data_IF_308641304922
#
_entry.id   IF_308641304922
#
_cell.length_a   1.000
_cell.length_b   1.000
_cell.length_c   1.000
_cell.angle_alpha   90.00
_cell.angle_beta   90.00
_cell.angle_gamma   90.00
#
_symmetry.space_group_name_H-M   'P 1'
#
loop_
_entity.id
_entity.type
_entity.pdbx_description
1 polymer ?
#
# COMPACT_ATOMS: atom_id res chain seq x y z
N UNK A 1 -2.32 7.45 -24.22
CA UNK A 1 -2.50 6.16 -24.12
C UNK A 1 -1.40 5.17 -24.49
N UNK A 2 -0.68 5.04 -23.52
CA UNK A 2 0.61 4.10 -24.19
C UNK A 2 1.71 3.44 -23.26
N UNK A 3 2.23 4.29 -22.56
CA UNK A 3 3.70 4.12 -22.31
C UNK A 3 3.47 2.69 -20.53
N UNK A 4 2.09 2.92 -19.94
CA UNK A 4 2.04 2.05 -18.85
C UNK A 4 1.82 0.52 -19.35
N UNK A 5 1.01 0.71 -20.62
CA UNK A 5 0.52 -1.07 -20.45
C UNK A 5 1.33 -1.94 -21.45
N UNK A 6 2.74 -1.49 -22.02
CA UNK A 6 3.58 -1.86 -22.67
C UNK A 6 4.89 -2.94 -21.87
N UNK A 7 4.99 -3.20 -20.64
CA UNK A 7 5.73 -3.40 -20.03
C UNK A 7 4.53 -4.46 -19.18
N UNK A 8 4.18 -5.31 -19.36
CA UNK A 8 3.66 -6.22 -18.11
C UNK A 8 2.45 -7.40 -19.36
N UNK A 9 3.61 -7.91 -20.03
CA UNK A 9 3.35 -9.85 -20.12
C UNK A 9 4.28 -10.03 -18.94
N UNK A 10 4.00 -10.68 -18.01
CA UNK A 10 4.93 -11.70 -17.50
C UNK A 10 3.14 -12.44 -16.95
N UNK A 11 3.42 -13.92 -17.59
CA UNK A 11 2.47 -14.92 -17.27
C UNK A 11 2.10 -14.72 -15.93
N UNK A 12 1.05 -15.38 -15.68
CA UNK A 12 0.37 -15.29 -14.38
C UNK A 12 0.91 -16.76 -14.07
N UNK A 13 2.46 -16.86 -13.31
CA UNK A 13 2.85 -17.54 -12.02
C UNK A 13 2.04 -17.27 -11.26
N UNK A 14 1.42 -18.55 -10.33
CA UNK A 14 0.86 -18.22 -9.33
C UNK A 14 1.63 -17.94 -8.11
N UNK A 15 1.77 -16.44 -8.03
CA UNK A 15 2.63 -16.38 -7.22
C UNK A 15 2.48 -16.49 -5.67
N UNK A 16 3.48 -16.40 -4.98
CA UNK A 16 3.87 -16.88 -3.58
C UNK A 16 2.89 -15.86 -2.50
N UNK A 17 2.09 -16.51 -1.93
CA UNK A 17 1.35 -15.21 -0.94
C UNK A 17 2.38 -15.41 0.24
N UNK A 18 2.43 -14.20 0.68
CA UNK A 18 2.94 -13.18 1.07
C UNK A 18 2.63 -12.85 2.50
N UNK A 19 1.10 -12.24 2.29
CA UNK A 19 0.29 -11.62 3.25
C UNK A 19 -0.87 -12.54 3.23
N UNK A 20 -1.09 -13.74 3.85
CA UNK A 20 -3.08 -13.63 4.07
C UNK A 20 -3.94 -13.60 5.27
N UNK A 21 -4.78 -12.70 4.63
CA UNK A 21 -6.25 -13.27 5.36
C UNK A 21 -7.16 -14.04 5.51
N UNK A 22 -7.69 -14.83 6.35
CA UNK A 22 -8.43 -15.58 6.54
C UNK A 22 -9.37 -15.57 7.54
N UNK A 23 -11.23 -15.07 6.60
CA UNK A 23 -12.15 -15.03 7.41
C UNK A 23 -11.64 -13.78 8.57
N UNK A 24 -11.11 -12.67 8.54
CA UNK A 24 -11.24 -11.94 9.11
C UNK A 24 -12.72 -11.12 9.58
N UNK A 25 -13.13 -10.84 11.02
CA UNK A 25 -14.18 -10.33 11.45
C UNK A 25 -13.71 -9.81 12.11
N UNK A 26 -14.38 -8.15 12.20
CA UNK A 26 -14.16 -7.13 13.37
C UNK A 26 -15.25 -6.20 13.55
N UNK A 27 -15.62 -5.76 14.98
CA UNK A 27 -16.82 -5.06 15.51
C UNK A 27 -16.10 -3.76 16.12
N UNK A 28 -16.74 -2.27 16.14
CA UNK A 28 -16.81 -1.76 17.51
C UNK A 28 -17.94 -1.71 18.06
N UNK A 29 -17.67 -2.27 18.89
CA UNK A 29 -18.96 -2.32 19.77
C UNK A 29 -20.46 -2.95 19.40
N UNK A 30 -21.30 -2.30 19.07
CA UNK A 30 -22.68 -3.31 17.72
C UNK A 30 -22.03 -2.95 16.55
N UNK A 31 -21.85 -2.14 15.85
CA UNK A 31 -20.92 -2.24 14.72
C UNK A 31 -19.82 -2.72 14.48
N UNK A 32 -20.58 -3.49 13.20
CA UNK A 32 -19.79 -4.27 12.41
C UNK A 32 -19.15 -3.77 11.36
N UNK A 33 -17.62 -3.71 11.55
CA UNK A 33 -16.38 -3.43 10.17
C UNK A 33 -16.57 -4.26 9.00
N UNK A 34 -16.16 -5.66 9.68
CA UNK A 34 -15.80 -6.18 8.79
C UNK A 34 -16.02 -7.79 9.27
N UNK A 35 -16.73 -8.40 7.66
CA UNK A 35 -17.37 -9.99 7.95
C UNK A 35 -16.89 -11.08 7.14
N UNK A 36 -16.25 -12.04 7.68
CA UNK A 36 -15.55 -12.68 6.81
C UNK A 36 -14.39 -12.50 5.69
N UNK A 37 -13.91 -11.08 5.81
CA UNK A 37 -12.69 -10.83 4.71
C UNK A 37 -12.05 -12.09 4.57
N UNK A 38 -11.30 -12.30 3.07
CA UNK A 38 -10.33 -13.36 2.93
C UNK A 38 -9.49 -12.75 1.46
N UNK A 39 -8.21 -12.79 1.88
CA UNK A 39 -7.69 -12.37 0.33
C UNK A 39 -5.89 -12.65 0.79
N UNK A 40 -5.37 -12.41 -0.20
CA UNK A 40 -4.01 -12.37 -0.41
C UNK A 40 -3.35 -11.37 -0.91
N UNK A 41 -1.75 -10.89 -0.32
CA UNK A 41 -1.11 -9.72 -1.19
C UNK A 41 0.17 -11.17 -1.24
N UNK A 42 0.13 -11.16 -2.69
CA UNK A 42 1.23 -12.18 -3.26
C UNK A 42 2.35 -11.26 -3.96
N UNK A 43 3.86 -11.77 -3.65
CA UNK A 43 5.25 -11.22 -3.47
C UNK A 43 5.24 -10.98 -5.28
N UNK A 44 5.43 -9.64 -5.52
CA UNK A 44 5.67 -9.02 -7.41
C UNK A 44 4.26 -8.77 -7.36
N UNK A 45 3.62 -8.25 -7.02
CA UNK A 45 1.95 -8.20 -7.01
C UNK A 45 1.33 -7.06 -6.49
N UNK A 46 0.92 -6.15 -7.46
CA UNK A 46 -0.01 -4.91 -6.69
C UNK A 46 -1.17 -4.85 -6.82
N UNK A 47 -2.15 -5.41 -5.22
CA UNK A 47 -3.49 -5.16 -5.23
C UNK A 47 -3.49 -4.28 -4.58
N UNK A 48 -4.73 -3.82 -5.43
CA UNK A 48 -6.16 -2.80 -5.28
C UNK A 48 -7.11 -3.08 -4.09
N UNK A 49 -7.46 -2.10 -3.04
CA UNK A 49 -8.54 -2.56 -2.54
C UNK A 49 -9.25 -1.10 -2.63
N UNK A 50 -10.61 -1.61 -3.15
CA UNK A 50 -11.40 -0.56 -3.31
C UNK A 50 -12.74 -0.48 -2.39
N UNK A 51 -13.79 0.87 -2.01
CA UNK A 51 -14.58 0.64 -1.81
C UNK A 51 -14.86 2.19 -0.65
N UNK A 52 -16.08 2.55 -0.55
CA UNK A 52 -16.65 3.53 -0.07
C UNK A 52 -15.87 4.20 1.25
N UNK A 53 -15.84 5.61 1.69
CA UNK A 53 -14.93 5.89 2.90
C UNK A 53 -15.66 5.04 4.05
N UNK A 54 -15.06 4.81 5.16
CA UNK A 54 -15.49 4.07 6.32
C UNK A 54 -15.98 2.39 6.29
N UNK A 55 -15.83 1.85 4.96
CA UNK A 55 -15.90 0.28 5.08
C UNK A 55 -15.34 -0.28 5.66
N UNK A 56 -13.79 0.04 6.12
CA UNK A 56 -12.83 -1.04 6.47
C UNK A 56 -11.78 -1.13 6.25
N UNK A 57 -11.48 -0.53 5.02
CA UNK A 57 -10.06 -0.36 4.30
C UNK A 57 -8.50 -0.31 5.22
N UNK A 58 -8.83 0.98 5.76
CA UNK A 58 -7.18 1.42 6.88
C UNK A 58 -8.05 0.31 8.07
N UNK A 59 -8.92 0.10 8.50
CA UNK A 59 -9.32 -1.11 9.13
C UNK A 59 -8.42 -2.56 8.96
N UNK A 60 -8.47 -2.84 7.73
CA UNK A 60 -8.12 -4.19 6.89
C UNK A 60 -6.14 -3.25 7.47
N UNK A 61 -5.47 -2.90 7.00
CA UNK A 61 -4.23 -2.12 6.85
C UNK A 61 -3.58 -2.15 8.44
N UNK A 62 -4.36 -1.98 9.13
CA UNK A 62 -4.25 -1.63 11.22
C UNK A 62 -4.36 -3.27 11.32
N UNK A 63 -4.85 -4.22 11.14
CA UNK A 63 -4.69 -5.82 11.57
C UNK A 63 -3.94 -6.27 11.11
N UNK A 64 -3.75 -6.16 9.35
CA UNK A 64 -1.96 -6.55 8.81
C UNK A 64 -1.11 -5.63 9.69
N UNK A 65 -1.24 -5.05 9.86
CA UNK A 65 0.58 -4.38 10.69
C UNK A 65 0.11 -4.50 12.48
N UNK A 66 -1.18 -5.19 13.00
CA UNK A 66 -0.82 -5.27 13.97
C UNK A 66 -1.27 -4.45 15.01
N UNK A 67 -1.72 -3.21 14.69
CA UNK A 67 -2.81 -2.15 15.48
C UNK A 67 -3.41 -2.59 15.82
N UNK A 68 -4.26 -3.05 15.45
CA UNK A 68 -5.72 -3.99 15.59
C UNK A 68 -6.21 -5.56 15.58
N UNK A 69 -6.58 -5.68 16.66
CA UNK A 69 -6.65 -7.76 16.63
C UNK A 69 -8.39 -7.76 16.20
N UNK A 70 -8.45 -8.75 14.93
CA UNK A 70 -9.93 -9.22 14.68
C UNK A 70 -10.83 -9.66 15.60
N UNK A 71 -11.58 -9.63 15.76
CA UNK A 71 -12.46 -10.35 16.82
C UNK A 71 -12.45 -12.18 16.48
N UNK A 72 -12.38 -12.10 15.10
CA UNK A 72 -12.24 -13.81 14.13
C UNK A 72 -11.44 -13.57 13.07
N UNK A 73 -10.61 -14.55 12.81
CA UNK A 73 -9.94 -15.14 11.71
C UNK A 73 -8.66 -14.87 12.12
N UNK A 74 -7.66 -15.13 10.88
CA UNK A 74 -6.17 -14.91 11.21
C UNK A 74 -5.08 -14.28 9.88
N UNK A 75 -4.25 -14.08 10.42
CA UNK A 75 -3.10 -13.00 9.77
C UNK A 75 -2.25 -14.12 9.70
N UNK A 76 -2.03 -14.48 8.44
CA UNK A 76 -0.73 -15.25 8.26
C UNK A 76 0.48 -14.38 7.07
N UNK A 77 1.87 -14.24 7.50
CA UNK A 77 2.78 -13.77 7.18
C UNK A 77 3.65 -15.24 6.34
N UNK A 78 4.03 -15.76 5.33
CA UNK A 78 4.43 -16.86 4.68
C UNK A 78 3.96 -17.88 5.37
N UNK A 79 2.78 -18.14 5.42
CA UNK A 79 2.01 -19.09 6.14
C UNK A 79 2.31 -18.96 7.54
N UNK A 80 3.13 -18.47 8.33
CA UNK A 80 3.42 -18.13 9.77
C UNK A 80 2.01 -17.35 9.95
N UNK A 81 1.13 -18.27 11.44
CA UNK A 81 0.13 -17.01 12.00
C UNK A 81 0.60 -16.31 12.92
N UNK A 82 0.28 -14.38 12.50
CA UNK A 82 1.13 -13.63 13.83
C UNK A 82 -0.34 -13.06 13.91
N UNK A 83 -1.44 -12.90 14.18
CA UNK A 83 -2.76 -12.47 14.66
C UNK A 83 -2.20 -12.07 15.87
N UNK A 84 -1.55 -12.63 16.62
CA UNK A 84 -1.31 -12.06 17.74
C UNK A 84 0.22 -11.29 17.93
N UNK A 85 0.89 -11.24 17.05
CA UNK A 85 2.19 -10.83 16.96
C UNK A 85 2.40 -9.33 17.54
N UNK A 86 2.39 -8.70 18.04
CA UNK A 86 2.36 -7.18 18.13
C UNK A 86 2.94 -6.52 17.01
N UNK A 87 3.32 -5.18 16.67
CA UNK A 87 3.43 -4.30 15.71
C UNK A 87 5.11 -4.42 15.07
N UNK A 88 5.81 -4.72 16.08
CA UNK A 88 7.09 -4.49 15.92
C UNK A 88 7.64 -5.72 15.64
N UNK A 89 6.96 -6.65 15.56
CA UNK A 89 7.65 -8.25 15.12
C UNK A 89 7.08 -7.98 13.90
N UNK A 90 6.04 -7.35 13.47
CA UNK A 90 5.55 -7.89 11.98
C UNK A 90 6.38 -6.99 11.36
N UNK A 91 6.55 -5.64 11.69
CA UNK A 91 7.58 -4.96 10.73
C UNK A 91 9.14 -5.30 10.63
N UNK A 92 9.68 -5.71 11.58
CA UNK A 92 11.02 -6.39 11.85
C UNK A 92 11.45 -7.72 11.03
N UNK A 93 10.36 -8.55 11.36
CA UNK A 93 10.75 -10.16 10.96
C UNK A 93 9.93 -9.93 9.92
N UNK A 94 8.97 -9.65 9.76
CA UNK A 94 8.20 -9.96 8.30
C UNK A 94 8.24 -8.88 7.23
N UNK A 95 8.73 -7.57 7.50
CA UNK A 95 9.44 -6.83 6.66
C UNK A 95 7.73 -6.20 5.99
N UNK A 96 7.34 -5.14 6.87
CA UNK A 96 6.33 -5.04 6.34
C UNK A 96 6.75 -3.26 6.61
N UNK A 97 6.34 -2.46 5.24
CA UNK A 97 6.57 -1.10 4.69
C UNK A 97 4.90 -0.73 5.01
N UNK A 98 5.06 0.41 5.99
CA UNK A 98 3.08 0.94 6.09
C UNK A 98 3.60 2.17 6.02
N UNK A 99 2.84 2.64 4.80
CA UNK A 99 2.42 4.61 4.45
C UNK A 99 1.07 4.73 5.06
N UNK A 100 0.51 5.44 5.71
CA UNK A 100 -0.28 5.76 6.01
C UNK A 100 -1.15 7.35 5.40
N UNK A 101 -2.54 7.23 5.57
CA UNK A 101 -3.14 8.13 4.96
C UNK A 101 -2.32 9.37 5.52
N UNK A 102 -2.32 9.95 6.42
CA UNK A 102 -1.81 10.98 7.40
C UNK A 102 -0.36 11.31 8.10
N UNK A 103 0.40 11.77 7.86
CA UNK A 103 1.66 11.85 9.01
C UNK A 103 2.70 11.31 8.65
N UNK A 104 3.28 9.90 9.23
CA UNK A 104 4.83 8.95 8.55
C UNK A 104 5.75 10.00 8.66
N UNK A 105 5.85 11.06 9.14
CA UNK A 105 6.86 11.85 9.26
C UNK A 105 7.08 12.59 10.32
N UNK A 106 8.65 13.41 10.52
CA UNK A 106 8.81 14.62 11.45
C UNK A 106 8.88 15.69 11.14
N UNK A 107 7.53 16.69 10.91
CA UNK A 107 7.27 17.96 10.61
C UNK A 107 8.24 18.57 10.19
N UNK A 108 9.06 19.18 11.84
CA UNK A 108 10.29 19.87 12.07
C UNK A 108 11.88 19.63 11.76
N UNK A 109 11.93 18.52 11.19
CA UNK A 109 12.90 18.02 10.87
C UNK A 109 13.18 18.32 9.19
N UNK A 110 14.25 17.98 8.70
CA UNK A 110 14.35 18.81 7.11
C UNK A 110 14.25 16.55 6.14
N UNK A 111 14.01 16.88 5.35
CA UNK A 111 13.67 15.38 4.57
C UNK A 111 14.82 14.88 4.59
N UNK A 112 16.33 15.43 4.73
CA UNK A 112 17.14 13.86 5.01
C UNK A 112 17.47 14.14 6.20
N UNK A 113 16.89 14.64 7.31
CA UNK A 113 17.08 14.35 9.09
C UNK A 113 15.92 13.22 9.39
N UNK A 114 14.73 12.98 8.80
CA UNK A 114 13.68 12.45 8.83
C UNK A 114 14.28 10.91 8.26
N UNK A 115 15.06 10.80 6.95
CA UNK A 115 15.67 9.92 6.36
C UNK A 115 16.98 9.38 7.60
N UNK A 116 17.39 10.00 7.91
CA UNK A 116 18.51 9.55 8.88
C UNK A 116 17.42 9.03 10.21
N UNK A 117 16.78 9.79 10.77
CA UNK A 117 16.16 9.41 12.28
C UNK A 117 15.66 7.86 11.80
N UNK A 118 15.00 7.61 10.70
CA UNK A 118 14.22 6.55 10.37
C UNK A 118 15.25 5.32 10.26
N UNK A 119 16.28 5.57 9.65
CA UNK A 119 17.28 4.98 8.81
C UNK A 119 18.67 4.27 10.58
N UNK A 120 18.97 5.17 11.63
CA UNK A 120 19.22 5.03 12.63
C UNK A 120 19.09 3.14 13.44
N UNK A 121 17.68 3.91 13.51
CA UNK A 121 16.37 2.50 13.66
C UNK A 121 16.95 1.13 13.32
N UNK A 122 16.79 0.89 11.51
CA UNK A 122 16.67 0.00 10.68
C UNK A 122 18.06 -0.62 10.22
N UNK A 123 19.22 0.42 10.36
CA UNK A 123 20.15 -0.14 9.56
C UNK A 123 21.44 0.20 10.60
N UNK A 124 22.16 -0.62 10.88
CA UNK A 124 23.11 -0.42 12.29
C UNK A 124 24.09 0.09 11.43
N UNK A 125 24.83 -0.47 10.37
CA UNK A 125 26.03 -0.06 10.15
C UNK A 125 25.98 1.43 9.06
N UNK A 126 26.65 2.33 9.72
CA UNK A 126 26.29 4.24 9.31
C UNK A 126 27.17 3.94 7.73
N UNK A 127 27.25 3.06 6.79
CA UNK A 127 28.22 3.36 5.83
C UNK A 127 26.95 2.75 4.49
N UNK A 128 25.80 1.87 4.98
CA UNK A 128 24.70 0.95 4.70
C UNK A 128 23.86 2.13 4.69
N UNK A 129 23.73 2.74 5.83
CA UNK A 129 22.98 4.09 5.86
C UNK A 129 22.93 5.03 5.08
N UNK A 130 24.00 5.54 4.83
CA UNK A 130 24.38 6.46 4.26
C UNK A 130 23.91 6.17 2.64
N UNK A 131 24.06 5.19 1.86
CA UNK A 131 24.18 5.29 0.73
C UNK A 131 22.52 5.07 0.35
N UNK A 132 21.87 4.01 1.56
CA UNK A 132 20.20 3.35 0.79
C UNK A 132 19.58 4.98 0.97
N UNK A 133 19.78 5.89 1.81
CA UNK A 133 19.21 7.61 1.71
C UNK A 133 19.74 8.10 0.85
N UNK A 134 20.86 8.47 0.17
CA UNK A 134 21.18 8.71 -1.33
C UNK A 134 20.68 8.27 -2.23
N UNK A 135 20.44 6.71 -2.10
CA UNK A 135 19.83 6.10 -3.32
C UNK A 135 18.27 6.54 -3.16
N UNK A 136 17.40 6.38 -2.19
CA UNK A 136 16.35 6.58 -2.24
C UNK A 136 16.23 7.79 -2.50
N UNK A 137 16.37 9.18 -1.90
CA UNK A 137 17.19 10.40 -2.09
C UNK A 137 16.81 10.49 -3.83
N UNK A 138 17.70 10.29 -4.56
CA UNK A 138 17.77 9.71 -5.79
C UNK A 138 16.67 9.30 -7.10
N UNK A 139 16.50 8.39 -6.13
CA UNK A 139 15.73 7.07 -6.68
C UNK A 139 13.98 8.31 -6.65
N UNK A 140 13.71 8.75 -5.56
CA UNK A 140 12.35 10.12 -5.67
C UNK A 140 12.59 11.07 -6.27
N UNK A 141 13.65 11.71 -6.92
CA UNK A 141 13.81 12.97 -7.22
C UNK A 141 13.89 13.94 -6.14
N UNK A 142 14.50 13.56 -4.90
CA UNK A 142 14.04 14.64 -3.44
C UNK A 142 15.78 15.49 -3.61
N UNK A 143 16.69 15.35 -4.52
CA UNK A 143 17.48 16.10 -3.75
C UNK A 143 17.57 17.39 -3.93
N UNK A 144 16.74 18.39 -5.12
CA UNK A 144 16.28 19.63 -4.49
C UNK A 144 16.05 19.94 -3.03
N UNK A 145 14.77 18.82 -2.26
CA UNK A 145 14.23 19.72 -1.24
C UNK A 145 14.90 18.85 -0.14
N UNK A 146 16.05 18.73 -0.16
CA UNK A 146 17.07 17.41 0.49
C UNK A 146 16.89 18.07 2.22
N UNK A 147 17.56 19.76 1.74
CA UNK A 147 17.36 20.73 3.47
C UNK A 147 16.36 21.28 3.90
N UNK A 148 14.82 21.23 2.85
CA UNK A 148 13.95 21.55 3.50
C UNK A 148 12.75 21.16 4.77
N UNK A 149 12.82 21.37 5.34
CA UNK A 149 11.79 20.84 6.39
C UNK A 149 10.71 20.05 6.32
N UNK A 150 10.14 19.21 6.44
CA UNK A 150 8.90 18.41 5.80
C UNK A 150 7.76 19.19 6.08
N UNK A 151 7.55 19.88 7.14
CA UNK A 151 6.46 20.65 6.54
C UNK A 151 6.14 21.54 5.76
N UNK A 152 7.26 21.97 4.93
CA UNK A 152 6.98 23.02 3.70
C UNK A 152 6.98 22.23 2.17
N UNK A 153 7.47 21.06 2.60
CA UNK A 153 7.11 20.23 1.11
C UNK A 153 6.24 20.02 0.62
N UNK A 154 5.81 19.94 -0.86
CA UNK A 154 4.59 19.88 -1.40
C UNK A 154 3.80 18.46 -0.93
N UNK A 155 2.69 18.56 -1.63
CA UNK A 155 1.46 17.13 -1.01
C UNK A 155 2.44 16.00 -1.62
N UNK A 156 2.56 16.05 -3.22
CA UNK A 156 3.77 14.88 -3.51
C UNK A 156 5.17 14.92 -2.99
N UNK A 157 5.76 16.04 -3.09
CA UNK A 157 6.82 15.62 -2.21
C UNK A 157 7.39 14.88 -0.96
N UNK A 158 5.49 15.44 0.31
CA UNK A 158 5.80 14.23 1.35
C UNK A 158 5.22 13.00 1.08
N UNK A 159 4.20 12.55 -0.02
CA UNK A 159 4.19 11.18 -0.49
C UNK A 159 5.50 10.88 -0.87
N UNK A 160 6.31 10.83 -1.25
CA UNK A 160 7.42 10.50 -2.09
C UNK A 160 8.40 10.34 -0.80
N UNK A 161 8.63 11.65 0.72
CA UNK A 161 9.31 10.92 1.63
C UNK A 161 8.64 9.94 2.40
N UNK A 162 7.30 10.11 2.75
CA UNK A 162 6.60 8.51 4.06
C UNK A 162 7.28 7.70 3.14
N UNK A 163 7.08 6.93 1.14
CA UNK A 163 7.04 6.48 0.72
C UNK A 163 8.75 5.61 0.52
N UNK A 164 9.19 6.64 0.92
CA UNK A 164 10.75 6.48 0.87
C UNK A 164 10.82 5.62 2.18
N UNK A 165 10.60 6.51 3.37
CA UNK A 165 10.86 6.17 4.80
C UNK A 165 10.28 4.77 5.10
N UNK A 166 9.35 4.35 4.27
CA UNK A 166 8.79 2.94 3.99
C UNK A 166 9.64 1.84 3.86
N UNK A 167 10.72 2.33 2.66
CA UNK A 167 11.67 1.65 2.12
C UNK A 167 12.78 1.11 2.60
N UNK A 168 12.90 2.30 3.57
CA UNK A 168 14.39 2.32 4.66
C UNK A 168 14.22 0.92 5.16
N UNK A 169 13.67 0.11 5.17
CA UNK A 169 13.29 -1.35 5.89
C UNK A 169 13.65 -2.36 5.18
N UNK A 170 13.91 -2.22 3.79
CA UNK A 170 13.92 -3.30 3.06
C UNK A 170 12.33 -4.21 2.97
N UNK A 171 11.61 -3.35 2.55
CA UNK A 171 9.44 -4.51 2.79
C UNK A 171 9.87 -5.14 1.71
N UNK A 172 8.98 -6.31 2.44
CA UNK A 172 8.60 -7.47 1.25
C UNK A 172 7.07 -6.96 0.92
N UNK A 173 6.63 -6.66 2.09
CA UNK A 173 5.18 -6.41 1.56
C UNK A 173 5.05 -4.65 1.70
N UNK A 174 4.19 -3.91 1.00
CA UNK A 174 4.36 -2.41 1.09
C UNK A 174 3.00 -1.94 0.98
N UNK A 175 2.74 -1.77 2.34
CA UNK A 175 1.41 -0.82 2.34
C UNK A 175 0.55 0.69 2.27
N UNK A 176 -0.35 0.97 1.11
CA UNK A 176 0.12 2.16 1.33
C UNK A 176 -2.02 2.59 1.03
N UNK A 177 -1.82 3.06 2.31
CA UNK A 177 -3.26 3.92 2.19
C UNK A 177 -3.47 5.66 1.98
N UNK A 178 -4.52 5.66 1.09
CA UNK A 178 -4.87 6.63 0.42
C UNK A 178 -3.70 7.11 -0.31
N UNK A 179 -3.22 6.66 -1.02
CA UNK A 179 -1.57 7.82 -1.56
C UNK A 179 -1.68 8.55 -2.78
N UNK A 180 -3.05 8.24 -3.44
CA UNK A 180 -3.65 9.39 -4.66
C UNK A 180 -4.18 10.29 -3.92
N UNK A 181 -4.41 10.38 -2.78
CA UNK A 181 -5.39 11.64 -2.21
C UNK A 181 -4.70 12.86 -2.22
N UNK A 182 -5.35 14.12 -2.57
CA UNK A 182 -5.65 15.50 -2.79
C UNK A 182 -4.20 15.72 -3.11
N UNK A 183 -3.52 14.84 -4.56
CA UNK A 183 -2.83 15.12 -5.42
C UNK A 183 -2.98 15.75 -6.70
N UNK A 184 -2.33 16.12 -7.49
CA UNK A 184 -2.59 16.07 -8.93
C UNK A 184 -2.77 15.45 -9.72
N UNK A 185 -2.91 15.39 -11.03
CA UNK A 185 -2.93 14.29 -11.86
C UNK A 185 -1.72 14.11 -12.20
N UNK A 186 -0.80 14.63 -12.66
CA UNK A 186 0.86 14.47 -13.18
C UNK A 186 1.40 14.00 -11.64
N UNK A 187 1.43 14.44 -10.66
CA UNK A 187 2.07 13.45 -9.79
C UNK A 187 1.34 12.39 -9.23
N UNK A 188 -0.10 12.11 -9.35
CA UNK A 188 -0.79 10.40 -9.52
C UNK A 188 0.43 9.76 -10.17
N UNK A 189 0.04 10.04 -12.02
CA UNK A 189 1.25 9.23 -12.93
C UNK A 189 2.59 8.81 -12.38
N UNK A 190 2.77 10.05 -11.77
CA UNK A 190 4.39 9.91 -11.29
C UNK A 190 4.56 8.89 -10.38
N UNK A 191 3.94 9.28 -8.97
CA UNK A 191 3.44 7.81 -7.98
C UNK A 191 3.19 6.81 -8.52
N UNK A 192 2.34 6.51 -9.56
CA UNK A 192 2.11 5.43 -10.24
C UNK A 192 2.83 4.58 -10.79
N UNK A 193 3.86 5.53 -11.70
CA UNK A 193 5.03 4.62 -12.25
C UNK A 193 5.93 4.28 -11.23
N UNK A 194 5.94 4.77 -9.96
CA UNK A 194 7.31 4.50 -9.33
C UNK A 194 6.96 3.97 -7.89
N UNK A 195 5.46 3.07 -8.01
CA UNK A 195 4.76 2.43 -7.41
C UNK A 195 5.10 1.05 -8.70
N UNK A 196 4.74 0.78 -9.79
CA UNK A 196 5.22 0.15 -10.48
C UNK A 196 6.38 -0.68 -11.20
N UNK A 197 7.54 0.58 -11.02
CA UNK A 197 9.20 0.37 -10.76
C UNK A 197 9.64 0.03 -9.72
N UNK A 198 8.79 0.18 -8.62
CA UNK A 198 9.28 -0.99 -7.12
C UNK A 198 9.12 -1.89 -7.43
N UNK A 199 7.43 -2.50 -7.50
CA UNK A 199 7.06 -3.91 -7.99
C UNK A 199 8.39 -4.47 -8.63
N UNK A 200 8.40 -4.07 -10.24
CA UNK A 200 9.08 -4.68 -10.89
C UNK A 200 10.38 -4.75 -10.77
N UNK A 201 11.14 -4.11 -9.77
CA UNK A 201 12.86 -4.02 -9.44
C UNK A 201 12.85 -4.76 -8.55
N UNK A 202 11.74 -4.95 -7.52
CA UNK A 202 12.25 -5.19 -5.95
C UNK A 202 11.90 -6.51 -5.69
N UNK A 203 10.71 -7.17 -6.62
CA UNK A 203 9.49 -7.97 -6.34
C UNK A 203 8.74 -8.00 -5.05
N UNK A 204 8.61 -6.92 -4.62
CA UNK A 204 7.73 -6.42 -3.73
C UNK A 204 6.38 -6.42 -3.81
N UNK A 205 5.63 -7.45 -2.75
CA UNK A 205 4.30 -7.18 -2.79
C UNK A 205 3.60 -6.00 -2.55
N UNK A 206 2.53 -5.14 -3.03
CA UNK A 206 1.86 -4.18 -2.63
C UNK A 206 0.53 -4.21 -2.60
N UNK A 207 0.27 -3.81 -1.76
CA UNK A 207 -1.63 -3.28 -1.28
C UNK A 207 -1.81 -1.77 -1.21
N UNK A 208 -2.85 -1.23 -1.87
CA UNK A 208 -2.95 0.11 -2.21
C UNK A 208 -4.42 0.43 -2.01
N UNK A 209 -5.15 0.59 -1.14
CA UNK A 209 -6.19 1.10 -0.96
C UNK A 209 -6.40 2.78 -0.84
N UNK A 210 -7.49 2.82 -1.61
CA UNK A 210 -7.73 4.08 -2.25
C UNK A 210 -9.34 4.21 -2.77
N UNK A 211 -9.78 5.24 -2.94
CA UNK A 211 -11.27 5.83 -3.27
C UNK A 211 -11.33 6.43 -4.39
N UNK A 212 -10.43 6.74 -5.11
CA UNK A 212 -10.35 6.88 -6.38
C UNK A 212 -10.05 5.80 -7.40
N UNK A 213 -10.97 5.13 -7.94
CA UNK A 213 -10.97 3.95 -8.96
C UNK A 213 -10.23 4.03 -9.84
N UNK A 214 -10.40 5.13 -10.80
CA UNK A 214 -9.92 5.23 -12.15
C UNK A 214 -8.37 4.88 -11.89
N UNK A 215 -7.99 5.88 -11.10
CA UNK A 215 -6.07 5.81 -10.63
C UNK A 215 -5.89 4.71 -10.73
N UNK A 216 -6.48 4.17 -9.07
CA UNK A 216 -6.31 3.05 -8.43
C UNK A 216 -5.93 1.60 -9.32
N UNK A 217 -7.14 1.24 -10.32
CA UNK A 217 -7.23 0.31 -11.37
C UNK A 217 -7.01 0.27 -12.66
N UNK A 218 -5.19 1.83 -12.82
CA UNK A 218 -4.77 1.86 -13.73
C UNK A 218 -3.44 1.43 -13.52
N UNK A 219 -3.01 1.11 -12.47
CA UNK A 219 -1.81 0.91 -11.60
C UNK A 219 -1.64 -0.52 -11.03
N UNK A 220 -2.57 -1.14 -11.02
CA UNK A 220 -2.75 -2.69 -10.23
C UNK A 220 -2.91 -3.75 -10.99
N UNK A 221 -2.67 -5.06 -10.10
CA UNK A 221 -2.67 -5.93 -11.35
C UNK A 221 -3.96 -7.01 -11.38
N UNK A 222 -4.42 -6.55 -9.80
CA UNK A 222 -6.08 -7.39 -9.20
C UNK A 222 -6.30 -6.16 -8.52
N UNK A 223 -7.88 -6.33 -7.90
CA UNK A 223 -8.41 -5.81 -7.35
C UNK A 223 -9.69 -6.37 -6.34
N UNK A 224 -9.55 -5.74 -4.90
CA UNK A 224 -10.69 -6.47 -4.25
C UNK A 224 -11.70 -5.30 -3.80
N UNK A 225 -13.30 -5.50 -4.24
CA UNK A 225 -14.01 -4.34 -3.84
C UNK A 225 -14.88 -4.87 -2.28
N UNK A 226 -14.70 -3.76 -1.05
CA UNK A 226 -15.32 -4.21 0.00
C UNK A 226 -16.75 -2.74 0.17
N UNK A 227 -17.87 -3.50 0.07
CA UNK A 227 -18.87 -3.03 0.67
C UNK A 227 -19.62 -3.62 1.42
N UNK A 228 -20.39 -3.32 2.53
CA UNK A 228 -21.28 -4.10 3.70
C UNK A 228 -20.45 -4.68 4.47
N UNK A 229 -18.97 -4.43 4.85
CA UNK A 229 -18.48 -5.30 5.37
C UNK A 229 -17.73 -6.56 5.05
N UNK A 230 -17.96 -6.53 3.66
CA UNK A 230 -17.53 -7.64 3.37
C UNK A 230 -16.67 -7.65 1.43
N UNK A 231 -15.78 -8.54 0.98
CA UNK A 231 -15.71 -8.23 -0.08
C UNK A 231 -16.38 -8.64 -1.25
N UNK A 232 -17.12 -8.06 -1.77
CA UNK A 232 -18.56 -8.34 -2.95
C UNK A 232 -17.95 -8.70 -4.57
N UNK A 233 -16.40 -8.10 -5.06
CA UNK A 233 -16.16 -9.00 -6.05
C UNK A 233 -14.75 -8.39 -5.64
N UNK A 234 -13.75 -9.01 -6.52
CA UNK A 234 -12.25 -9.67 -6.73
C UNK A 234 -11.80 -10.01 -8.10
N UNK A 235 -10.62 -9.73 -8.85
CA UNK A 235 -10.36 -9.75 -9.97
C UNK A 235 -9.19 -8.81 -10.73
N UNK A 236 -9.12 -9.09 -12.18
CA UNK A 236 -8.27 -8.22 -12.71
C UNK A 236 -8.51 -6.73 -12.88
N UNK A 237 -8.72 -5.69 -12.97
CA UNK A 237 -9.22 -4.38 -13.33
C UNK A 237 -10.62 -4.28 -14.51
N UNK A 238 -9.88 -5.36 -15.83
CA UNK A 238 -11.40 -5.68 -16.30
C UNK A 238 -12.21 -6.74 -16.24
N UNK A 239 -12.06 -7.32 -15.35
CA UNK A 239 -13.02 -8.41 -15.24
C UNK A 239 -14.22 -7.73 -13.81
N UNK A 240 -13.11 -6.70 -13.15
CA UNK A 240 -14.05 -5.90 -11.86
C UNK A 240 -15.13 -5.05 -12.58
N UNK A 241 -14.38 -4.47 -14.15
CA UNK A 241 -15.13 -3.62 -14.25
C UNK A 241 -16.68 -4.03 -15.19
N UNK A 242 -16.68 -5.67 -15.70
CA UNK A 242 -17.62 -6.08 -16.04
C UNK A 242 -18.58 -6.90 -14.92
N UNK A 243 -18.17 -6.81 -14.08
CA UNK A 243 -18.66 -7.37 -12.47
C UNK A 243 -20.23 -6.70 -11.97
N UNK A 244 -21.06 -7.78 -12.38
CA UNK A 244 -22.70 -7.06 -12.56
C UNK A 244 -22.09 -6.19 -10.81
N UNK A 245 -21.83 -7.02 -9.70
CA UNK A 245 -21.87 -6.58 -8.23
C UNK A 245 -21.10 -5.60 -8.02
N UNK A 246 -19.92 -5.61 -8.97
CA UNK A 246 -18.82 -4.40 -8.43
C UNK A 246 -19.88 -2.99 -9.28
N UNK A 247 -20.44 -2.99 -10.52
CA UNK A 247 -21.26 -2.14 -10.83
C UNK A 247 -22.57 -1.34 -10.18
N UNK A 248 -23.04 -2.65 -9.26
CA UNK A 248 -24.23 -2.02 -8.90
C UNK A 248 -24.16 -1.48 -7.59
N UNK A 249 -22.74 -2.12 -6.79
CA UNK A 249 -22.65 -1.47 -5.58
C UNK A 249 -21.51 -0.97 -5.05
N UNK A 250 -20.11 0.05 -6.45
CA UNK A 250 -19.43 0.57 -6.48
C UNK A 250 -19.03 1.72 -7.47
N UNK A 251 -18.66 1.15 -8.83
CA UNK A 251 -18.80 1.88 -9.82
C UNK A 251 -19.72 2.56 -10.50
N UNK A 252 -21.28 2.20 -10.23
CA UNK A 252 -21.92 2.57 -11.59
C UNK A 252 -22.19 2.18 -12.58
N UNK A 253 -23.24 2.36 -13.48
CA UNK A 253 -23.66 1.43 -14.90
C UNK A 253 -22.14 2.45 -16.19
N UNK A 254 -21.82 3.67 -15.57
CA UNK A 254 -21.43 4.59 -16.61
C UNK A 254 -19.86 4.83 -16.33
N UNK A 255 -19.49 3.57 -15.28
CA UNK A 255 -17.60 3.14 -14.74
C UNK A 255 -17.58 3.35 -16.05
N UNK A 256 -16.16 3.79 -16.60
CA UNK A 256 -15.01 3.46 -17.64
C UNK A 256 -13.54 3.35 -17.33
N UNK A 257 -12.66 2.55 -16.90
CA UNK A 257 -11.42 2.94 -17.15
C UNK A 257 -10.86 3.14 -18.86
N UNK A 258 -10.45 4.68 -18.89
CA UNK A 258 -9.65 5.05 -20.36
C UNK A 258 -8.41 4.42 -20.22
#
# INVERSE_FOLDING_TARGET
>A
MGIIKKFRIKSFKKNKALVSLDKISLSFGKRRILEDVSFNINEGEILGMLGPNGVGKSTIFNIITGQLQPDAGSVLFNNVNVTNYPIYLRTKKFKIGFVPQYGGYFHDLTLIQNLHAIAEILIEKANKRNFKINDLIAKFELDSVRDVKAKFLSGGQKKKLVIALALLGDPKVLLLDECFAALDVLTIKMLQQLIVNLQTESNIGICICDHQARDLLSCVDAAIILSNCKIIAQGTPSELINNSKAKSHYFGDSFKVN
#
